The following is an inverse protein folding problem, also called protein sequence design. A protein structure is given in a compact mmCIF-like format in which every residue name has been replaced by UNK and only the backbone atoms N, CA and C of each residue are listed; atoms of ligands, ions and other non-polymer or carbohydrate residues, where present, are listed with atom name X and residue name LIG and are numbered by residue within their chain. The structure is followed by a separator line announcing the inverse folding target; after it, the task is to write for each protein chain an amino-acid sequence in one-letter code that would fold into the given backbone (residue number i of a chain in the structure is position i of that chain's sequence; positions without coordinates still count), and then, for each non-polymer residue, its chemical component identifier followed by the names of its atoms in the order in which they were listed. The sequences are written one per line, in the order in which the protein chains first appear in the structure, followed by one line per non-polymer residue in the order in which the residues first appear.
data_IF_336370372741
#
_entry.id   IF_336370372741
#
_cell.length_a   1.000
_cell.length_b   1.000
_cell.length_c   1.000
_cell.angle_alpha   90.00
_cell.angle_beta   90.00
_cell.angle_gamma   90.00
#
_symmetry.space_group_name_H-M   'P 1'
#
loop_
_entity.id
_entity.type
_entity.pdbx_description
1 polymer ?
#
# COMPACT_ATOMS: atom_id res chain seq x y z
N UNK A 1 -7.19 36.92 -10.95
CA UNK A 1 -6.07 35.74 -11.57
C UNK A 1 -4.70 35.77 -11.89
N UNK A 2 -4.02 35.45 -10.49
CA UNK A 2 -2.27 35.72 -10.15
C UNK A 2 -1.92 35.31 -11.84
N UNK A 3 -0.75 35.99 -12.23
CA UNK A 3 0.32 35.11 -13.15
C UNK A 3 0.64 33.57 -12.85
N UNK A 4 0.90 33.44 -11.56
CA UNK A 4 1.57 32.22 -10.70
C UNK A 4 0.26 30.88 -10.94
N UNK A 5 -1.23 31.57 -10.81
CA UNK A 5 -1.85 30.69 -11.04
C UNK A 5 -2.25 30.52 -12.38
N UNK A 6 -1.78 31.26 -13.05
CA UNK A 6 -2.36 31.12 -14.90
C UNK A 6 -0.95 29.74 -15.56
N UNK A 7 0.43 29.90 -14.74
CA UNK A 7 1.63 29.40 -14.97
C UNK A 7 1.14 28.09 -14.46
N UNK A 8 0.60 27.62 -13.08
CA UNK A 8 0.46 26.46 -12.18
C UNK A 8 -0.99 25.76 -12.92
N UNK A 9 -1.83 26.10 -13.17
CA UNK A 9 -2.86 25.42 -14.39
C UNK A 9 -2.53 24.95 -15.73
N UNK A 10 -1.58 26.36 -16.46
CA UNK A 10 -0.71 25.94 -17.81
C UNK A 10 0.29 24.18 -17.47
N UNK A 11 1.23 24.58 -16.77
CA UNK A 11 2.11 23.40 -16.08
C UNK A 11 1.68 22.32 -15.97
N UNK A 12 0.37 22.45 -15.55
CA UNK A 12 0.14 20.73 -14.66
C UNK A 12 -0.76 19.71 -16.35
N UNK A 13 -0.88 20.99 -17.15
CA UNK A 13 -1.17 19.76 -18.23
C UNK A 13 0.06 19.74 -19.14
N UNK A 14 1.38 19.99 -19.31
CA UNK A 14 2.15 19.41 -19.80
C UNK A 14 2.88 18.38 -19.85
N UNK A 15 2.82 17.87 -18.08
CA UNK A 15 3.56 16.57 -17.85
C UNK A 15 3.36 15.80 -18.23
N UNK A 16 3.39 14.50 -18.80
CA UNK A 16 3.53 13.14 -19.00
C UNK A 16 3.00 12.41 -18.21
N UNK A 17 1.55 11.73 -18.41
CA UNK A 17 0.73 10.77 -17.46
C UNK A 17 1.91 9.86 -16.37
N UNK A 18 2.75 9.33 -17.48
CA UNK A 18 3.70 8.94 -16.40
C UNK A 18 4.67 9.35 -15.52
N UNK A 19 4.89 10.48 -15.71
CA UNK A 19 5.54 11.17 -15.23
C UNK A 19 4.86 11.32 -13.48
N UNK A 20 3.63 11.91 -13.52
CA UNK A 20 2.89 12.39 -12.57
C UNK A 20 2.59 11.05 -11.84
N UNK A 21 1.93 9.80 -12.52
CA UNK A 21 1.84 8.51 -11.81
C UNK A 21 3.00 8.42 -11.10
N UNK A 22 4.02 8.10 -11.78
CA UNK A 22 5.60 8.09 -10.54
C UNK A 22 5.93 8.92 -9.29
N UNK A 23 5.35 10.44 -9.53
CA UNK A 23 5.29 11.42 -8.99
C UNK A 23 4.22 10.85 -7.39
N UNK A 24 2.91 10.63 -7.89
CA UNK A 24 2.00 10.18 -6.85
C UNK A 24 2.52 8.86 -6.26
N UNK A 25 3.12 7.73 -6.81
CA UNK A 25 3.49 6.42 -6.06
C UNK A 25 4.84 6.81 -5.47
N UNK A 26 5.81 7.79 -5.64
CA UNK A 26 6.48 8.37 -4.73
C UNK A 26 5.84 8.73 -3.73
N UNK A 27 4.93 9.68 -3.70
CA UNK A 27 3.98 10.73 -2.39
C UNK A 27 3.50 9.32 -1.66
N UNK A 28 2.65 8.72 -2.22
CA UNK A 28 2.43 7.52 -1.73
C UNK A 28 2.92 6.40 -0.46
N UNK A 29 4.59 5.91 -1.18
CA UNK A 29 4.99 5.49 -0.68
C UNK A 29 6.29 6.26 0.43
N UNK A 30 6.56 7.42 0.11
CA UNK A 30 6.74 8.25 1.60
C UNK A 30 5.98 8.46 2.48
N UNK A 31 4.35 8.76 2.09
CA UNK A 31 3.43 9.21 3.29
C UNK A 31 3.49 7.85 3.84
N UNK A 32 3.18 6.51 3.29
CA UNK A 32 2.56 5.28 3.80
C UNK A 32 4.09 4.97 4.75
N UNK A 33 4.93 5.20 4.67
CA UNK A 33 6.30 4.77 5.59
C UNK A 33 6.42 5.76 6.59
N UNK A 34 5.98 6.70 6.60
CA UNK A 34 6.15 7.93 7.64
C UNK A 34 4.74 7.66 8.78
N UNK A 35 3.63 7.73 7.81
CA UNK A 35 2.37 7.36 8.79
C UNK A 35 2.37 6.69 10.17
N UNK A 36 1.71 6.72 10.72
CA UNK A 36 1.51 5.71 12.14
C UNK A 36 0.44 4.97 11.53
N UNK A 37 -0.56 5.69 11.20
CA UNK A 37 -1.60 4.54 10.47
C UNK A 37 -1.65 3.87 9.30
N UNK A 38 -2.71 3.37 9.02
CA UNK A 38 -2.63 2.82 7.51
C UNK A 38 -3.17 3.93 6.85
N UNK A 39 -2.81 4.08 5.27
CA UNK A 39 -3.51 5.02 4.42
C UNK A 39 -4.28 4.47 3.75
N UNK A 40 -5.51 5.68 2.92
CA UNK A 40 -6.36 4.36 2.02
C UNK A 40 -5.82 4.07 0.81
N UNK A 41 -6.33 2.84 0.22
CA UNK A 41 -5.99 2.60 -0.95
C UNK A 41 -5.59 2.74 -2.16
N UNK A 42 -5.09 3.69 -2.66
CA UNK A 42 -4.50 3.95 -4.10
C UNK A 42 -5.35 3.54 -5.16
N UNK A 43 -6.38 2.64 -5.33
CA UNK A 43 -7.14 2.21 -6.56
C UNK A 43 -6.63 2.42 -7.74
N UNK A 44 -7.08 3.43 -8.12
CA UNK A 44 -7.33 4.05 -9.49
C UNK A 44 -5.28 3.86 -9.85
N UNK A 45 -4.32 4.71 -9.07
CA UNK A 45 -3.00 4.75 -9.34
C UNK A 45 -2.55 2.96 -9.39
N UNK A 46 -3.06 2.40 -8.76
CA UNK A 46 -2.57 1.14 -8.49
C UNK A 46 -2.80 0.57 -9.38
N UNK A 47 -4.22 0.49 -9.95
CA UNK A 47 -4.29 0.10 -11.14
C UNK A 47 -3.54 0.50 -12.43
N UNK A 48 -3.56 1.62 -12.88
CA UNK A 48 -2.62 2.04 -13.72
C UNK A 48 -1.79 1.89 -13.99
N UNK A 49 -0.66 1.92 -12.79
CA UNK A 49 1.11 1.76 -12.27
C UNK A 49 1.23 -0.06 -12.69
N UNK A 50 -0.14 -0.86 -12.07
CA UNK A 50 0.41 -2.25 -12.40
C UNK A 50 -0.10 -2.68 -13.99
N UNK A 51 -0.99 -2.29 -14.64
CA UNK A 51 -1.06 -2.13 -15.90
C UNK A 51 0.18 -1.80 -16.63
N UNK A 52 0.81 -0.73 -16.87
CA UNK A 52 1.83 -0.19 -17.31
C UNK A 52 2.90 -1.28 -17.06
N UNK A 53 3.36 -1.38 -15.68
CA UNK A 53 3.94 -2.30 -15.47
C UNK A 53 4.13 -4.14 -16.48
N UNK A 54 3.32 -4.60 -16.26
CA UNK A 54 2.81 -5.14 -17.30
C UNK A 54 2.80 -5.51 -18.68
N UNK A 55 2.79 -4.58 -18.94
CA UNK A 55 2.59 -4.03 -20.95
C UNK A 55 4.43 -3.59 -21.05
N UNK A 56 4.84 -3.01 -20.17
CA UNK A 56 6.31 -2.86 -20.25
C UNK A 56 7.10 -4.12 -20.28
N UNK A 57 6.60 -5.38 -19.48
CA UNK A 57 7.46 -6.66 -19.18
C UNK A 57 7.29 -7.20 -20.42
N UNK A 58 5.94 -6.97 -20.86
CA UNK A 58 5.48 -7.68 -22.33
C UNK A 58 6.91 -7.60 -23.63
N UNK A 59 6.76 -5.84 -23.36
CA UNK A 59 7.31 -5.05 -24.63
C UNK A 59 8.96 -5.87 -24.66
N UNK A 60 9.79 -5.48 -23.26
CA UNK A 60 11.13 -6.25 -22.89
C UNK A 60 10.97 -7.48 -23.62
N UNK A 61 10.15 -7.94 -23.29
CA UNK A 61 10.08 -9.78 -23.94
C UNK A 61 10.13 -9.95 -25.38
N UNK A 62 9.15 -9.35 -26.29
CA UNK A 62 9.27 -9.16 -27.56
C UNK A 62 10.68 -8.83 -27.48
N UNK A 63 11.11 -7.66 -27.24
CA UNK A 63 12.27 -6.71 -27.85
C UNK A 63 13.73 -7.60 -27.68
N UNK A 64 13.74 -7.77 -26.67
CA UNK A 64 14.60 -9.24 -26.12
C UNK A 64 14.87 -9.93 -27.37
N UNK A 65 13.74 -10.72 -28.17
CA UNK A 65 13.91 -11.37 -29.15
C UNK A 65 14.52 -11.33 -30.47
N UNK A 66 14.73 -9.83 -30.39
CA UNK A 66 15.36 -9.04 -31.59
C UNK A 66 16.81 -8.62 -31.18
N UNK A 67 17.52 -9.17 -31.98
CA UNK A 67 19.15 -9.08 -31.41
C UNK A 67 19.55 -8.00 -32.00
N UNK A 68 19.17 -6.68 -32.32
CA UNK A 68 20.14 -5.69 -32.92
C UNK A 68 20.01 -4.81 -31.72
N UNK A 69 22.09 -4.40 -32.22
CA UNK A 69 22.54 -3.83 -30.51
C UNK A 69 22.02 -2.40 -30.74
N UNK A 70 21.45 -1.50 -31.31
CA UNK A 70 21.00 -0.02 -31.20
C UNK A 70 19.38 -0.32 -30.15
N UNK A 71 19.22 -1.04 -30.28
CA UNK A 71 17.92 -2.13 -29.26
C UNK A 71 18.34 -2.18 -28.35
N UNK A 72 19.53 -2.86 -27.95
CA UNK A 72 19.80 -3.23 -26.21
C UNK A 72 19.77 -2.11 -25.84
N UNK A 73 21.09 -0.87 -25.86
CA UNK A 73 21.01 -0.02 -25.07
C UNK A 73 19.66 0.52 -24.77
N UNK A 74 18.50 1.02 -25.27
CA UNK A 74 17.40 1.16 -24.94
C UNK A 74 16.54 0.25 -24.20
N UNK A 75 16.61 -1.14 -24.76
CA UNK A 75 16.50 -2.16 -23.87
C UNK A 75 16.80 -2.09 -21.95
N UNK A 76 18.14 -2.00 -21.92
CA UNK A 76 18.86 -1.15 -20.47
C UNK A 76 17.98 -0.17 -19.67
N UNK A 77 17.69 0.72 -20.46
CA UNK A 77 17.16 1.72 -19.74
C UNK A 77 15.62 1.70 -19.54
N UNK A 78 14.89 0.70 -20.29
CA UNK A 78 13.26 0.30 -20.11
C UNK A 78 13.78 -1.19 -19.04
N UNK A 79 14.74 -1.49 -18.93
CA UNK A 79 14.40 -2.42 -18.40
C UNK A 79 14.65 -1.98 -16.35
N UNK A 80 15.56 -1.34 -16.59
CA UNK A 80 16.40 0.11 -15.27
C UNK A 80 14.85 0.57 -14.77
N UNK A 81 14.42 1.29 -15.55
CA UNK A 81 12.78 2.06 -15.29
C UNK A 81 11.78 0.84 -14.43
N UNK A 82 11.60 -0.36 -15.57
CA UNK A 82 10.38 -1.16 -14.85
C UNK A 82 11.24 -1.69 -13.53
N UNK A 83 12.09 -1.97 -13.08
CA UNK A 83 12.67 -2.45 -11.93
C UNK A 83 12.52 -1.20 -10.69
N UNK A 84 12.42 0.36 -11.12
CA UNK A 84 13.01 1.59 -10.29
C UNK A 84 11.18 1.16 -9.83
N UNK A 85 10.06 1.37 -10.87
CA UNK A 85 8.80 0.81 -10.32
C UNK A 85 8.34 -0.18 -9.59
N UNK A 86 8.78 -1.24 -10.11
CA UNK A 86 8.45 -2.70 -9.18
C UNK A 86 8.92 -2.32 -7.80
N UNK A 87 10.34 -1.70 -7.45
CA UNK A 87 10.63 -1.65 -6.06
C UNK A 87 9.45 -0.48 -5.42
N UNK A 88 9.50 0.34 -6.28
CA UNK A 88 8.31 1.30 -5.08
C UNK A 88 7.14 0.70 -4.86
N UNK A 89 6.37 -0.72 -5.92
CA UNK A 89 5.51 -0.94 -6.05
C UNK A 89 5.67 -1.79 -4.66
N UNK A 90 6.52 -2.96 -4.47
CA UNK A 90 6.85 -3.63 -3.47
C UNK A 90 7.13 -2.92 -2.40
N UNK A 91 7.84 -2.11 -1.96
CA UNK A 91 8.37 -1.03 -1.27
C UNK A 91 7.02 -0.76 -0.06
N UNK A 92 6.31 0.17 -1.11
CA UNK A 92 4.71 0.31 -0.96
C UNK A 92 4.06 -1.07 -0.17
N UNK A 93 3.62 -1.91 -0.78
CA UNK A 93 2.90 -2.92 -0.50
C UNK A 93 3.62 -4.10 0.98
N UNK A 94 5.14 -3.54 1.09
CA UNK A 94 5.46 -4.38 2.07
C UNK A 94 5.40 -3.51 3.29
N UNK A 95 5.10 -2.05 3.51
CA UNK A 95 5.42 -1.17 4.23
C UNK A 95 3.68 -1.23 5.15
N UNK A 96 2.75 -1.76 4.04
CA UNK A 96 1.05 -1.47 4.24
C UNK A 96 1.13 -3.03 5.18
N UNK A 97 1.41 -3.89 4.61
CA UNK A 97 2.04 -5.57 5.21
C UNK A 97 1.91 -5.56 6.93
N UNK A 98 3.54 -4.80 6.55
CA UNK A 98 3.84 -4.16 7.77
C UNK A 98 2.89 -4.14 9.16
N UNK A 99 2.02 -2.79 8.70
CA UNK A 99 0.79 -2.03 9.62
C UNK A 99 0.20 -2.91 9.74
N UNK A 100 -0.19 -4.45 8.81
CA UNK A 100 -1.94 -4.80 8.93
C UNK A 100 -1.10 -6.16 9.83
N UNK A 101 -0.13 -5.99 10.05
CA UNK A 101 0.25 -7.13 11.18
C UNK A 101 0.60 -6.61 12.71
N UNK A 102 0.91 -5.44 12.36
CA UNK A 102 0.70 -4.80 13.83
C UNK A 102 -0.47 -4.24 14.34
N UNK A 103 -1.79 -4.03 13.75
CA UNK A 103 -2.57 -3.96 14.10
C UNK A 103 -3.67 -4.55 13.60
N UNK A 104 -4.16 -6.14 13.52
CA UNK A 104 -4.96 -6.50 12.81
C UNK A 104 -6.04 -6.48 13.03
N UNK A 105 -6.48 -6.38 14.39
CA UNK A 105 -7.92 -6.21 14.91
C UNK A 105 -8.50 -4.88 14.46
N UNK A 106 -7.70 -4.16 14.86
CA UNK A 106 -7.78 -2.59 14.85
C UNK A 106 -7.87 -2.05 12.88
N UNK A 107 -7.65 -2.44 12.66
CA UNK A 107 -7.51 -2.57 11.00
C UNK A 107 -8.59 -3.03 10.24
N UNK A 108 -8.83 -4.47 10.57
CA UNK A 108 -10.36 -5.17 10.22
C UNK A 108 -11.34 -4.40 10.74
N UNK A 109 -11.70 -3.74 11.78
CA UNK A 109 -12.88 -2.84 12.02
C UNK A 109 -12.18 -1.42 11.69
N UNK A 110 -11.76 -0.59 11.07
CA UNK A 110 -11.55 0.39 10.30
C UNK A 110 -11.67 -0.25 8.85
N UNK A 111 -11.37 -1.14 8.62
CA UNK A 111 -11.94 -1.53 6.74
C UNK A 111 -13.74 -1.68 6.85
N UNK A 112 -13.88 -2.61 7.99
CA UNK A 112 -15.12 -2.72 7.61
C UNK A 112 -16.33 -1.71 7.78
N UNK A 113 -15.98 -0.20 8.55
CA UNK A 113 -16.45 0.88 8.51
C UNK A 113 -16.05 1.90 7.52
N UNK A 114 -14.96 1.07 6.63
CA UNK A 114 -14.81 1.96 5.73
C UNK A 114 -15.73 1.75 3.87
N UNK A 115 -16.44 0.36 4.65
CA UNK A 115 -17.39 -0.13 2.91
C UNK A 115 -18.13 1.27 2.86
N UNK A 116 -18.64 1.76 3.74
CA UNK A 116 -19.37 3.02 3.13
C UNK A 116 -18.78 4.00 2.44
N UNK A 117 -17.38 4.65 2.87
CA UNK A 117 -16.49 5.35 1.88
C UNK A 117 -16.57 5.18 0.38
N UNK A 118 -16.55 6.00 -0.36
CA UNK A 118 -15.96 6.13 -1.79
C UNK A 118 -14.19 5.46 -2.17
N UNK A 119 -13.11 5.43 -0.92
CA UNK A 119 -12.16 5.05 -1.29
C UNK A 119 -11.89 3.89 -0.18
N UNK A 120 -11.40 2.81 -0.60
CA UNK A 120 -10.97 1.74 -0.48
C UNK A 120 -10.22 2.13 1.04
N UNK A 121 -9.86 1.22 2.11
CA UNK A 121 -8.77 1.69 3.15
C UNK A 121 -7.96 0.58 2.55
N UNK A 122 -8.29 -0.80 2.24
CA UNK A 122 -7.25 -1.93 1.87
C UNK A 122 -7.38 -2.97 0.25
N UNK A 123 -6.34 -3.02 -0.75
CA UNK A 123 -7.39 -3.74 -1.50
C UNK A 123 -7.60 -4.98 -1.07
N UNK A 124 -8.26 -5.89 -2.48
CA UNK A 124 -8.82 -6.94 -1.90
C UNK A 124 -8.19 -8.05 -1.54
N UNK A 125 -6.85 -8.11 -2.03
CA UNK A 125 -5.55 -8.90 -1.73
C UNK A 125 -5.05 -9.12 -0.13
N UNK A 126 -4.88 -7.18 -0.07
CA UNK A 126 -4.75 -7.22 2.05
C UNK A 126 -5.34 -7.91 2.59
N UNK A 127 -6.93 -7.37 2.50
CA UNK A 127 -8.08 -8.14 3.16
C UNK A 127 -8.02 -9.32 3.71
N UNK A 128 -7.92 -10.09 1.88
CA UNK A 128 -8.04 -11.60 2.12
C UNK A 128 -6.66 -11.94 3.37
N UNK A 129 -4.99 -11.54 2.96
CA UNK A 129 -3.87 -11.49 3.38
C UNK A 129 -4.77 -11.30 5.15
N UNK A 130 -4.89 -10.20 5.47
CA UNK A 130 -5.56 -10.20 6.83
C UNK A 130 -6.67 -10.96 7.41
N UNK A 131 -7.26 -11.54 6.69
CA UNK A 131 -8.11 -12.55 7.50
C UNK A 131 -7.35 -14.12 7.27
N UNK A 132 -6.61 -14.30 6.41
CA UNK A 132 -6.09 -15.72 6.18
C UNK A 132 -5.36 -15.93 7.36
N UNK A 133 -4.07 -14.49 7.95
CA UNK A 133 -3.11 -14.64 8.67
C UNK A 133 -4.20 -14.31 9.90
N UNK A 134 -5.10 -14.00 10.23
CA UNK A 134 -5.98 -13.92 11.75
C UNK A 134 -6.14 -15.12 12.28
N UNK A 135 -7.23 -15.99 10.77
CA UNK A 135 -7.74 -17.08 11.23
C UNK A 135 -6.36 -18.26 11.30
N UNK A 136 -5.39 -18.44 10.58
CA UNK A 136 -3.84 -18.84 11.58
C UNK A 136 -3.78 -18.80 12.80
N UNK A 137 -3.38 -17.35 12.96
CA UNK A 137 -3.16 -17.07 14.20
C UNK A 137 -3.94 -17.39 15.76
N UNK A 138 -5.30 -17.46 15.42
CA UNK A 138 -6.39 -17.53 16.40
C UNK A 138 -6.67 -19.06 16.43
N UNK A 139 -6.29 -20.13 15.25
CA UNK A 139 -6.06 -21.22 15.38
C UNK A 139 -4.93 -21.61 16.06
N UNK A 140 -3.98 -21.15 16.00
CA UNK A 140 -2.60 -21.35 16.48
C UNK A 140 -3.03 -20.78 18.12
N UNK A 141 -3.22 -19.67 18.17
CA UNK A 141 -3.29 -19.59 19.81
C UNK A 141 -4.53 -20.60 20.79
N UNK A 142 -5.05 -20.97 19.87
CA UNK A 142 -6.68 -21.86 20.21
C UNK A 142 -5.73 -23.31 21.15
N UNK A 143 -4.84 -23.65 19.71
CA UNK A 143 -4.25 -25.03 19.97
C UNK A 143 -3.16 -24.99 21.09
N UNK A 144 -2.52 -23.80 21.31
CA UNK A 144 -1.07 -23.60 22.39
C UNK A 144 -2.02 -23.59 23.35
N UNK A 145 -2.78 -22.37 23.67
CA UNK A 145 -3.19 -22.29 24.80
C UNK A 145 -4.09 -21.46 25.55
N UNK A 146 -5.03 -21.01 24.44
CA UNK A 146 -6.47 -20.08 24.54
C UNK A 146 -7.31 -21.70 24.88
N UNK A 147 -7.47 -22.62 24.58
CA UNK A 147 -8.08 -23.62 25.31
C UNK A 147 -8.42 -24.31 26.32
N UNK A 148 -7.37 -23.79 26.87
CA UNK A 148 -6.97 -24.00 28.56
C UNK A 148 -7.44 -23.14 29.46
N UNK A 149 -7.87 -21.86 28.86
CA UNK A 149 -8.16 -20.62 29.67
C UNK A 149 -10.03 -21.24 29.95
N UNK A 150 -10.44 -20.92 30.88
CA UNK A 150 -12.26 -20.28 31.06
C UNK A 150 -12.51 -19.92 29.79
N UNK A 151 -13.96 -20.20 29.69
CA UNK A 151 -14.60 -19.52 28.30
C UNK A 151 -14.57 -17.99 28.23
N UNK A 152 -14.64 -17.21 29.34
CA UNK A 152 -14.62 -15.81 29.42
C UNK A 152 -13.36 -15.18 29.27
N UNK A 153 -11.97 -15.72 29.36
CA UNK A 153 -10.54 -15.16 28.64
C UNK A 153 -9.87 -16.14 27.65
N UNK A 154 -10.92 -16.54 26.54
CA UNK A 154 -10.49 -17.33 25.23
C UNK A 154 -10.63 -16.03 24.36
N UNK A 155 -11.16 -15.11 24.59
CA UNK A 155 -11.27 -13.74 23.62
C UNK A 155 -10.09 -13.24 23.02
N UNK A 156 -9.77 -12.41 22.21
CA UNK A 156 -8.99 -11.67 21.97
C UNK A 156 -8.85 -10.16 21.42
N UNK A 157 -9.88 -10.13 21.50
CA UNK A 157 -10.64 -8.74 21.02
C UNK A 157 -10.82 -8.06 22.07
N UNK A 158 -11.22 -8.44 23.57
CA UNK A 158 -11.50 -8.19 25.02
C UNK A 158 -11.46 -6.61 24.73
N UNK A 159 -12.42 -5.75 25.03
CA UNK A 159 -12.30 -4.69 25.93
C UNK A 159 -12.82 -4.20 26.89
N UNK A 160 -13.36 -5.38 27.78
CA UNK A 160 -13.88 -5.48 29.41
C UNK A 160 -12.88 -5.02 29.99
N UNK A 161 -12.69 -4.07 31.44
CA UNK A 161 -11.87 -3.91 32.72
C UNK A 161 -10.86 -2.60 32.42
N UNK A 162 -11.43 -1.69 31.33
CA UNK A 162 -10.05 -0.29 31.08
C UNK A 162 -9.15 -0.36 30.51
N UNK A 163 -9.06 -1.75 29.90
CA UNK A 163 -7.50 -1.67 29.33
C UNK A 163 -8.26 -2.73 27.77
N UNK A 164 -8.16 -2.05 26.52
CA UNK A 164 -8.49 -2.23 25.15
C UNK A 164 -7.15 -3.33 24.66
N UNK A 165 -7.74 -4.92 24.29
CA UNK A 165 -6.79 -5.33 24.22
C UNK A 165 -6.23 -5.53 22.29
N UNK A 166 -7.11 -4.35 22.07
CA UNK A 166 -7.01 -4.38 20.69
C UNK A 166 -5.90 -3.02 20.99
N UNK A 167 -4.74 -3.61 19.83
CA UNK A 167 -3.51 -2.64 19.97
C UNK A 167 -4.25 -1.77 19.11
N UNK A 168 -4.00 -0.26 19.10
CA UNK A 168 -4.01 0.92 17.65
C UNK A 168 -2.72 1.68 17.61
N UNK A 169 -2.75 1.82 16.01
CA UNK A 169 -1.49 2.64 15.92
C UNK A 169 -1.16 4.26 16.92
N UNK A 170 -0.25 4.46 17.67
CA UNK A 170 0.00 5.98 18.22
C UNK A 170 -0.28 7.07 17.03
N UNK A 171 -1.85 7.72 17.37
CA UNK A 171 -2.08 8.72 16.33
C UNK A 171 -0.97 10.39 16.84
N UNK A 172 -0.44 10.26 18.18
CA UNK A 172 0.25 11.91 18.93
C UNK A 172 1.77 11.42 18.18
N UNK A 173 2.18 10.20 17.64
CA UNK A 173 3.53 9.98 17.25
C UNK A 173 3.81 11.47 15.70
N UNK A 174 5.09 11.62 16.33
CA UNK A 174 5.83 12.93 15.57
C UNK A 174 6.01 12.69 14.17
N UNK A 175 5.69 13.00 13.68
CA UNK A 175 6.21 12.62 12.12
C UNK A 175 7.06 13.75 10.86
N UNK A 176 7.48 13.53 10.35
CA UNK A 176 8.43 14.14 9.74
C UNK A 176 7.34 14.60 8.21
N UNK A 177 6.80 16.04 8.09
CA UNK A 177 5.90 16.44 6.97
C UNK A 177 7.08 17.36 5.89
N UNK A 178 6.48 17.52 4.94
CA UNK A 178 7.18 18.50 4.04
C UNK A 178 5.46 18.96 3.29
N UNK A 179 5.39 20.70 3.50
CA UNK A 179 4.20 21.23 2.70
C UNK A 179 4.85 21.49 1.80
N UNK A 180 4.03 21.03 0.76
CA UNK A 180 3.93 21.44 -0.77
C UNK A 180 2.87 22.56 -1.32
#
# INVERSE_FOLDING_TARGET
MDIDDLLAEVSVDCTPQETRDLQELTRCWVAERVAPEILPWPEQLMTRVLGRIARQIELVEEQTGNMDPKTNFRLIIIQTELERFKFLVRSLLRARIKKIDTHPLHIQSLHNTSLDTPTPLLSPAEYQYLQSHQALLSSHYNASFLAQFPASLQRIDDTTGGVSMVNRPDEDKAVFAKFM
#
